data_IF_811301551734
#
_entry.id   IF_811301551734
#
_cell.length_a   1.000
_cell.length_b   1.000
_cell.length_c   1.000
_cell.angle_alpha   90.00
_cell.angle_beta   90.00
_cell.angle_gamma   90.00
#
_symmetry.space_group_name_H-M   'P 1'
#
loop_
_entity.id
_entity.type
_entity.pdbx_description
1 polymer ?
#
# COMPACT_ATOMS: atom_id res chain seq x y z
N UNK A 1 17.85 10.83 11.37
CA UNK A 1 16.49 10.68 10.11
C UNK A 1 16.37 9.31 10.46
N UNK A 2 14.77 9.36 10.57
CA UNK A 2 13.78 8.08 11.02
C UNK A 2 13.82 7.18 9.22
N UNK A 3 13.78 6.31 9.93
CA UNK A 3 13.57 5.22 8.99
C UNK A 3 12.50 4.17 8.85
N UNK A 4 11.48 4.37 7.90
CA UNK A 4 10.45 3.50 7.75
C UNK A 4 10.43 1.82 7.33
N UNK A 5 9.99 0.90 7.98
CA UNK A 5 10.15 -0.70 7.47
C UNK A 5 8.47 -0.96 7.34
N UNK A 6 8.17 -1.87 6.66
CA UNK A 6 6.96 -2.65 6.60
C UNK A 6 7.18 -3.95 7.77
N UNK A 7 6.37 -4.12 8.35
CA UNK A 7 6.10 -4.48 9.40
C UNK A 7 5.20 -5.97 9.13
N UNK A 8 4.37 -5.56 8.54
CA UNK A 8 3.27 -6.52 8.39
C UNK A 8 2.20 -6.14 7.22
N UNK A 9 1.84 -7.13 6.28
CA UNK A 9 1.11 -7.21 5.06
C UNK A 9 -0.23 -8.05 5.13
N UNK A 10 -1.78 -7.54 5.45
CA UNK A 10 -2.51 -8.10 5.22
C UNK A 10 -3.62 -7.80 4.13
N UNK A 11 -4.27 -8.75 3.77
CA UNK A 11 -5.60 -8.57 3.35
C UNK A 11 -6.91 -9.42 3.97
N UNK A 12 -7.73 -8.65 3.56
CA UNK A 12 -9.28 -8.95 4.31
C UNK A 12 -9.77 -10.27 3.65
N UNK A 13 -9.62 -10.14 2.50
CA UNK A 13 -10.69 -10.63 1.45
C UNK A 13 -10.05 -12.20 1.12
N UNK A 14 -9.03 -12.32 1.55
CA UNK A 14 -7.95 -13.39 0.84
C UNK A 14 -6.87 -13.92 1.32
N UNK A 15 -6.31 -15.37 2.11
CA UNK A 15 -4.88 -15.58 2.07
C UNK A 15 -3.69 -15.37 1.23
N UNK A 16 -3.23 -14.46 1.76
CA UNK A 16 -2.41 -13.73 0.83
C UNK A 16 -0.87 -15.11 0.17
N UNK A 17 -0.85 -15.80 1.09
CA UNK A 17 -0.32 -17.22 1.63
C UNK A 17 -0.54 -18.47 -0.19
N UNK A 18 -1.66 -18.32 -0.49
CA UNK A 18 -2.36 -18.88 -0.97
C UNK A 18 -2.59 -18.51 -2.27
N UNK A 19 -3.44 -17.09 -2.42
CA UNK A 19 -3.86 -16.13 -3.35
C UNK A 19 -2.60 -16.13 -4.88
N UNK A 20 -3.44 -16.76 -5.71
CA UNK A 20 -2.99 -16.89 -7.11
C UNK A 20 -3.48 -16.42 -8.17
N UNK A 21 -4.48 -15.30 -7.67
CA UNK A 21 -5.55 -14.41 -8.61
C UNK A 21 -7.08 -14.86 -8.32
N UNK A 22 -7.66 -13.92 -9.33
CA UNK A 22 -9.49 -14.34 -9.18
C UNK A 22 -9.89 -15.86 -10.11
N UNK A 23 -10.90 -16.11 -10.05
CA UNK A 23 -11.13 -17.34 -10.78
C UNK A 23 -10.76 -17.10 -12.12
N UNK A 24 -11.06 -15.96 -13.32
CA UNK A 24 -10.55 -15.58 -14.43
C UNK A 24 -8.99 -15.55 -14.17
N UNK A 25 -8.09 -15.72 -13.20
CA UNK A 25 -6.37 -15.73 -13.40
C UNK A 25 -6.21 -13.89 -13.52
N UNK A 26 -6.95 -12.99 -13.32
CA UNK A 26 -6.58 -11.61 -12.94
C UNK A 26 -6.27 -11.39 -11.77
N UNK A 27 -5.65 -10.57 -11.70
CA UNK A 27 -5.14 -9.84 -10.31
C UNK A 27 -6.12 -8.62 -9.75
N UNK A 28 -6.82 -8.48 -8.67
CA UNK A 28 -7.41 -7.41 -8.26
C UNK A 28 -7.13 -7.42 -6.37
N UNK A 29 -6.84 -7.02 -5.94
CA UNK A 29 -7.09 -6.65 -4.30
C UNK A 29 -6.28 -5.73 -3.61
N UNK A 30 -7.02 -5.54 -2.39
CA UNK A 30 -6.38 -4.41 -1.69
C UNK A 30 -5.55 -5.06 -0.65
N UNK A 31 -4.59 -4.17 -0.37
CA UNK A 31 -3.47 -4.72 0.16
C UNK A 31 -3.25 -3.60 1.83
N UNK A 32 -3.53 -4.32 3.14
CA UNK A 32 -3.19 -3.50 4.21
C UNK A 32 -2.16 -3.39 4.60
N UNK A 33 -1.29 -2.49 4.48
CA UNK A 33 0.03 -2.49 5.31
C UNK A 33 0.37 -1.68 6.43
N UNK A 34 0.99 -2.11 7.45
CA UNK A 34 1.15 -1.68 8.72
C UNK A 34 2.78 -1.27 8.34
N UNK A 35 2.76 0.01 8.14
CA UNK A 35 3.98 0.30 7.94
C UNK A 35 4.15 1.52 9.87
N UNK A 36 5.68 1.08 10.15
CA UNK A 36 6.44 1.84 11.36
C UNK A 36 7.50 2.43 11.00
N UNK A 37 8.55 3.04 12.11
CA UNK A 37 9.43 3.47 12.53
C UNK A 37 10.36 1.86 12.35
N UNK A 38 11.32 2.02 11.91
CA UNK A 38 12.55 0.37 12.07
C UNK A 38 12.51 0.29 13.62
N UNK A 39 12.94 1.29 14.33
CA UNK A 39 13.59 0.75 15.54
C UNK A 39 11.76 0.62 16.33
N UNK A 40 11.06 1.10 16.17
CA UNK A 40 9.76 0.84 17.02
C UNK A 40 8.77 -0.53 16.60
N UNK A 41 7.92 -1.14 17.56
CA UNK A 41 7.07 -1.98 17.15
C UNK A 41 5.63 -1.59 16.69
N UNK A 42 5.29 0.02 17.00
CA UNK A 42 4.16 0.69 16.66
C UNK A 42 4.09 0.61 14.97
N UNK A 43 3.03 0.57 14.07
CA UNK A 43 3.35 0.99 12.41
C UNK A 43 1.81 1.51 12.86
N UNK A 44 1.52 2.08 11.78
CA UNK A 44 0.42 3.06 11.25
C UNK A 44 -0.19 2.36 9.96
N UNK A 45 -1.84 2.44 9.96
CA UNK A 45 -2.29 1.29 8.54
C UNK A 45 -2.13 2.71 7.21
N UNK A 46 -1.71 2.07 6.27
CA UNK A 46 -1.73 2.27 4.82
C UNK A 46 -2.66 1.47 3.97
N UNK A 47 -2.84 1.20 3.12
CA UNK A 47 -4.02 0.76 2.01
C UNK A 47 -3.17 1.00 0.31
N UNK A 48 -2.92 -0.31 0.21
CA UNK A 48 -2.50 -0.03 -1.95
C UNK A 48 -3.59 -1.41 -2.39
N UNK A 49 -3.70 -0.93 -3.19
CA UNK A 49 -4.89 -1.61 -4.18
C UNK A 49 -3.56 -2.39 -5.31
N UNK A 50 -3.47 -3.73 -5.57
CA UNK A 50 -2.74 -4.18 -6.59
C UNK A 50 -3.81 -5.06 -7.40
N UNK A 51 -3.17 -5.17 -8.99
CA UNK A 51 -3.71 -5.07 -10.09
C UNK A 51 -3.16 -5.52 -11.50
N UNK A 52 -3.40 -6.56 -11.93
CA UNK A 52 -2.76 -6.82 -13.51
C UNK A 52 -3.77 -5.82 -14.63
N UNK A 53 -2.66 -6.05 -15.54
CA UNK A 53 -2.94 -5.60 -16.96
C UNK A 53 -4.69 -5.86 -16.63
N UNK A 54 -4.72 -6.99 -17.13
CA UNK A 54 -6.09 -7.40 -17.78
C UNK A 54 -7.17 -7.51 -16.67
N UNK A 55 -6.88 -7.21 -15.57
CA UNK A 55 -8.00 -6.62 -14.53
C UNK A 55 -8.35 -5.27 -15.04
N UNK A 56 -7.26 -4.36 -15.28
CA UNK A 56 -7.51 -3.36 -15.38
C UNK A 56 -8.64 -3.21 -17.01
N UNK A 57 -8.34 -4.20 -18.04
CA UNK A 57 -9.08 -3.83 -19.24
C UNK A 57 -10.25 -4.61 -19.19
N UNK A 58 -10.40 -5.71 -18.26
CA UNK A 58 -11.80 -6.09 -17.82
C UNK A 58 -12.51 -5.31 -17.08
N UNK A 59 -12.17 -4.58 -15.80
CA UNK A 59 -13.33 -3.78 -15.35
C UNK A 59 -12.88 -2.13 -14.83
N UNK A 60 -11.59 -1.66 -15.80
CA UNK A 60 -11.61 -0.21 -15.79
C UNK A 60 -11.78 0.22 -17.58
N UNK A 61 -12.94 -0.35 -17.80
CA UNK A 61 -13.45 -0.36 -19.53
C UNK A 61 -13.48 1.89 -19.53
N UNK A 62 -13.09 2.52 -19.16
CA UNK A 62 -12.69 4.13 -19.18
C UNK A 62 -12.05 4.90 -18.58
N UNK A 63 -11.31 5.98 -19.06
CA UNK A 63 -10.12 6.77 -18.24
C UNK A 63 -11.09 6.78 -16.51
N UNK A 64 -9.75 6.63 -15.89
CA UNK A 64 -10.25 6.45 -14.37
C UNK A 64 -8.78 6.94 -14.33
N UNK A 65 -8.55 7.75 -13.53
CA UNK A 65 -7.35 8.55 -12.13
C UNK A 65 -6.85 6.91 -11.08
N UNK A 66 -5.56 6.48 -11.36
CA UNK A 66 -5.22 5.07 -10.31
C UNK A 66 -4.23 5.64 -9.61
N UNK A 67 -4.95 5.86 -8.61
CA UNK A 67 -3.64 6.32 -7.20
C UNK A 67 -3.96 5.25 -6.26
N UNK A 68 -2.69 5.11 -5.83
CA UNK A 68 -2.04 4.28 -4.63
C UNK A 68 -2.37 2.73 -5.55
N UNK A 69 -1.66 2.08 -6.24
CA UNK A 69 -1.88 0.80 -7.04
C UNK A 69 -0.73 0.59 -7.64
N UNK A 70 -0.25 -0.99 -6.97
CA UNK A 70 0.95 -1.56 -7.41
C UNK A 70 0.06 -2.51 -8.96
N UNK A 71 0.84 -2.45 -10.22
CA UNK A 71 0.68 -2.97 -11.34
C UNK A 71 1.28 -4.28 -11.48
N UNK A 72 1.02 -5.28 -11.16
CA UNK A 72 1.79 -6.88 -11.61
C UNK A 72 1.24 -7.12 -12.54
N UNK A 73 2.37 -8.21 -13.23
CA UNK A 73 1.86 -9.20 -14.13
C UNK A 73 1.70 -10.76 -13.45
N UNK A 74 2.17 -10.78 -12.29
CA UNK A 74 1.06 -12.15 -11.61
C UNK A 74 1.39 -11.49 -10.49
N UNK A 75 0.34 -12.34 -9.34
CA UNK A 75 0.94 -12.08 -8.02
C UNK A 75 1.56 -12.90 -7.58
N UNK A 76 2.63 -12.16 -7.01
CA UNK A 76 3.88 -12.44 -6.27
C UNK A 76 4.35 -11.49 -4.99
N UNK A 77 3.74 -12.66 -3.90
CA UNK A 77 3.93 -11.47 -2.56
C UNK A 77 5.24 -11.03 -2.28
N UNK A 78 5.89 -12.29 -2.48
CA UNK A 78 7.87 -11.40 -2.33
C UNK A 78 7.99 -10.31 -3.10
N UNK A 79 7.50 -10.14 -4.45
CA UNK A 79 7.86 -9.23 -5.34
C UNK A 79 7.64 -7.57 -4.88
N UNK A 80 6.16 -7.92 -4.49
CA UNK A 80 5.64 -6.77 -4.10
C UNK A 80 6.32 -6.35 -2.34
N UNK A 81 6.25 -6.64 -1.99
CA UNK A 81 6.85 -6.76 -0.34
C UNK A 81 8.32 -6.01 -0.96
N UNK A 82 8.75 -6.41 -1.72
CA UNK A 82 10.22 -6.17 -2.25
C UNK A 82 10.31 -4.30 -2.65
N UNK A 83 9.46 -4.47 -3.75
CA UNK A 83 8.95 -3.00 -3.88
C UNK A 83 8.52 -2.61 -3.01
N UNK A 84 7.74 -2.68 -1.83
CA UNK A 84 7.03 -1.26 -1.64
C UNK A 84 8.32 -1.08 -0.09
N UNK A 85 9.28 -1.59 0.59
CA UNK A 85 10.46 -1.88 0.98
C UNK A 85 11.58 -0.92 0.29
N UNK A 86 11.62 -1.12 -1.18
CA UNK A 86 12.47 -0.26 -1.92
C UNK A 86 12.17 0.58 -1.92
N UNK A 87 10.95 1.54 -2.00
CA UNK A 87 9.84 2.95 -1.83
C UNK A 87 9.94 3.13 -0.40
N UNK A 88 10.44 2.08 0.69
CA UNK A 88 10.28 2.88 2.01
C UNK A 88 11.52 3.56 2.61
N UNK A 89 12.76 2.90 1.79
CA UNK A 89 14.08 3.08 1.81
C UNK A 89 14.66 4.62 1.08
N UNK A 90 13.34 5.16 0.10
CA UNK A 90 13.68 6.67 -0.07
C UNK A 90 13.09 7.58 0.82
N UNK A 91 12.26 7.08 1.66
CA UNK A 91 11.05 8.24 2.65
C UNK A 91 11.95 7.97 3.86
N UNK A 92 12.66 9.35 3.77
CA UNK A 92 13.19 9.86 4.80
C UNK A 92 12.83 11.17 5.25
N UNK A 93 12.86 11.19 7.01
CA UNK A 93 12.44 12.64 7.69
C UNK A 93 13.00 12.53 9.09
N UNK A 94 12.87 13.67 9.72
CA UNK A 94 12.77 14.08 11.05
C UNK A 94 11.81 13.60 11.80
N UNK A 95 10.72 14.02 11.49
CA UNK A 95 9.51 12.98 12.22
C UNK A 95 9.00 11.91 11.66
N UNK A 96 8.45 11.72 12.27
CA UNK A 96 7.23 10.70 11.81
C UNK A 96 6.11 10.90 11.01
N UNK A 97 5.30 11.94 10.74
CA UNK A 97 4.44 12.27 10.46
C UNK A 97 4.78 13.11 9.06
N UNK A 98 6.28 13.38 9.06
CA UNK A 98 7.13 13.78 7.78
C UNK A 98 7.52 12.67 7.03
N UNK A 99 7.21 11.80 7.50
CA UNK A 99 7.79 10.52 6.65
C UNK A 99 6.50 9.46 6.37
N UNK A 100 5.45 9.59 7.16
CA UNK A 100 3.93 9.43 6.71
C UNK A 100 3.27 9.62 5.57
N UNK A 101 3.77 11.33 5.72
CA UNK A 101 3.52 12.21 4.48
C UNK A 101 4.33 12.04 2.95
N UNK A 102 5.45 11.67 3.28
CA UNK A 102 6.20 11.18 1.69
C UNK A 102 5.48 9.50 1.50
N UNK A 103 4.97 8.73 3.06
CA UNK A 103 4.34 7.17 2.16
C UNK A 103 3.05 7.65 1.43
N UNK A 104 2.45 8.34 2.22
CA UNK A 104 1.00 8.46 1.62
C UNK A 104 1.33 9.16 -0.07
N UNK A 105 1.89 9.48 -0.25
CA UNK A 105 2.07 9.99 -2.36
C UNK A 105 2.24 8.85 -2.74
N UNK A 106 2.55 7.33 -1.74
CA UNK A 106 2.26 5.74 -2.57
C UNK A 106 1.06 4.85 -2.43
N UNK A 107 1.28 5.50 -1.19
CA UNK A 107 -0.17 4.26 -0.08
C UNK A 107 -1.44 5.35 0.52
N UNK A 108 -2.08 4.96 0.41
CA UNK A 108 -3.50 5.66 0.85
C UNK A 108 -3.55 5.32 2.29
N UNK A 109 -3.41 6.70 2.88
CA UNK A 109 -3.20 6.46 4.60
C UNK A 109 -4.72 7.30 4.92
N UNK A 110 -5.17 6.67 6.02
CA UNK A 110 -6.43 6.73 6.74
C UNK A 110 -6.37 7.83 7.74
N UNK A 111 -5.00 8.86 7.59
CA UNK A 111 -5.35 9.99 8.11
C UNK A 111 -5.15 11.24 7.08
N UNK A 112 -4.16 10.95 5.73
CA UNK A 112 -4.54 11.76 4.24
C UNK A 112 -5.46 12.61 4.25
N UNK A 113 -5.47 14.24 4.76
CA UNK A 113 -6.21 15.06 5.04
C UNK A 113 -6.91 15.05 6.15
N UNK A 114 -6.73 14.18 7.39
CA UNK A 114 -7.43 14.88 8.71
C UNK A 114 -6.83 16.11 9.16
N UNK A 115 -7.92 16.52 9.43
CA UNK A 115 -7.75 18.46 9.90
C UNK A 115 -8.73 18.00 11.52
N UNK A 116 -7.98 17.97 12.03
CA UNK A 116 -8.75 18.21 14.30
C UNK A 116 -9.76 19.53 13.72
N UNK A 117 -11.08 19.00 14.06
CA UNK A 117 -11.91 19.44 14.26
C UNK A 117 -11.67 20.36 15.43
N UNK A 118 -11.30 21.57 15.33
CA UNK A 118 -11.27 22.97 16.24
C UNK A 118 -12.73 22.96 16.96
N UNK A 119 -13.13 22.78 17.87
CA UNK A 119 -14.22 23.00 18.44
C UNK A 119 -14.17 24.87 19.09
N UNK A 120 -15.19 25.17 18.30
CA UNK A 120 -15.42 27.06 18.37
C UNK A 120 -15.10 26.85 19.74
#
# INVERSE_FOLDING_TARGET
>A
MLRAQLKSIECFDVDLTTYSGEEDGSIGLELTLYIGEFSSKEAEVFNVFVCSSDWLEKYENKPRLILNTILVSKFDLKEIENLINNYLMHCSGNTWEEMAYKISKAFSWGFDNYQELKNP
#
